data_IF_738145239297
#
_entry.id   IF_738145239297
#
_cell.length_a   1.000
_cell.length_b   1.000
_cell.length_c   1.000
_cell.angle_alpha   90.00
_cell.angle_beta   90.00
_cell.angle_gamma   90.00
#
_symmetry.space_group_name_H-M   'P 1'
#
loop_
_entity.id
_entity.type
_entity.pdbx_description
1 polymer ?
#
# COMPACT_ATOMS: atom_id res chain seq x y z
N UNK A 1 8.19 -25.43 14.82
CA UNK A 1 7.14 -24.07 14.51
C UNK A 1 7.78 -23.13 13.64
N UNK A 2 7.62 -21.65 13.37
CA UNK A 2 8.54 -20.81 13.59
C UNK A 2 7.44 -19.98 14.57
N UNK A 3 8.64 -19.01 15.08
CA UNK A 3 8.17 -18.48 16.05
C UNK A 3 8.24 -16.68 15.58
N UNK A 4 9.48 -16.81 15.25
CA UNK A 4 9.60 -15.26 14.84
C UNK A 4 10.06 -15.46 13.26
N UNK A 5 9.56 -14.39 12.42
CA UNK A 5 9.99 -14.18 10.92
C UNK A 5 10.29 -12.16 11.48
N UNK A 6 11.11 -11.92 10.44
CA UNK A 6 11.77 -10.99 10.08
C UNK A 6 11.52 -10.65 8.59
N UNK A 7 10.51 -9.63 8.23
CA UNK A 7 10.29 -9.31 7.01
C UNK A 7 11.07 -8.28 6.73
N UNK A 8 11.84 -8.28 5.85
CA UNK A 8 12.91 -6.62 5.22
C UNK A 8 12.60 -6.55 3.68
N UNK A 9 12.51 -5.28 3.88
CA UNK A 9 12.26 -4.56 2.43
C UNK A 9 12.93 -3.38 2.15
N UNK A 10 13.24 -3.82 0.77
CA UNK A 10 14.46 -2.31 0.37
C UNK A 10 14.09 -1.97 -1.01
N UNK A 11 13.68 -0.47 -1.35
CA UNK A 11 13.23 -0.05 -2.41
C UNK A 11 14.49 1.27 -3.11
N UNK A 12 14.99 0.69 -4.00
CA UNK A 12 16.00 1.94 -4.71
C UNK A 12 15.52 2.40 -6.13
N UNK A 13 14.46 2.83 -5.93
CA UNK A 13 13.54 2.97 -7.08
C UNK A 13 13.78 4.56 -8.00
N UNK A 14 14.36 5.45 -7.24
CA UNK A 14 15.12 6.64 -7.55
C UNK A 14 15.22 6.78 -8.82
N UNK A 15 16.12 5.91 -9.30
CA UNK A 15 16.95 5.57 -10.93
C UNK A 15 15.97 5.81 -11.93
N UNK A 16 14.45 5.63 -11.58
CA UNK A 16 13.24 5.54 -12.59
C UNK A 16 13.46 7.43 -12.90
N UNK A 17 13.52 8.40 -11.97
CA UNK A 17 12.92 9.38 -11.79
C UNK A 17 14.12 10.17 -12.92
N UNK A 18 15.41 9.76 -13.45
CA UNK A 18 16.42 10.21 -14.07
C UNK A 18 15.92 10.36 -15.55
N UNK A 19 15.56 8.58 -15.61
CA UNK A 19 14.73 8.17 -17.07
C UNK A 19 13.68 9.49 -17.50
N UNK A 20 12.69 9.62 -16.30
CA UNK A 20 11.07 9.92 -16.68
C UNK A 20 11.58 12.07 -16.83
N UNK A 21 11.91 12.31 -16.18
CA UNK A 21 12.78 13.75 -16.18
C UNK A 21 13.19 14.44 -17.65
N UNK A 22 13.60 12.99 -18.27
CA UNK A 22 14.20 13.59 -19.81
C UNK A 22 12.84 13.34 -20.67
N UNK A 23 12.15 12.26 -20.41
CA UNK A 23 11.15 11.72 -21.26
C UNK A 23 9.45 12.25 -21.46
N UNK A 24 9.49 12.31 -19.99
CA UNK A 24 8.39 13.20 -19.63
C UNK A 24 7.71 14.82 -19.64
N UNK A 25 7.09 14.75 -21.56
CA UNK A 25 6.82 15.84 -21.94
C UNK A 25 5.02 16.40 -21.29
N UNK A 26 4.20 15.76 -20.71
CA UNK A 26 2.95 15.80 -20.83
C UNK A 26 2.76 15.16 -19.50
N UNK A 27 1.17 15.61 -18.81
CA UNK A 27 0.46 14.80 -17.86
C UNK A 27 0.31 12.90 -18.40
N UNK A 28 -0.16 13.04 -19.70
CA UNK A 28 -0.21 11.45 -20.46
C UNK A 28 0.65 10.66 -20.88
N UNK A 29 2.01 10.94 -20.57
CA UNK A 29 3.46 10.06 -20.62
C UNK A 29 3.32 9.04 -19.68
N UNK A 30 3.07 7.77 -20.01
CA UNK A 30 3.24 6.62 -19.37
C UNK A 30 4.43 6.23 -18.59
N UNK A 31 5.44 7.47 -18.68
CA UNK A 31 6.46 7.26 -17.68
C UNK A 31 6.17 8.36 -16.54
N UNK A 32 4.93 9.16 -17.08
CA UNK A 32 5.19 9.98 -15.31
C UNK A 32 4.69 9.80 -14.07
N UNK A 33 4.53 8.31 -13.54
CA UNK A 33 4.48 7.43 -12.22
C UNK A 33 5.81 7.75 -11.74
N UNK A 34 6.79 7.43 -13.02
CA UNK A 34 8.14 7.55 -12.56
C UNK A 34 9.00 8.88 -11.56
N UNK A 35 8.05 9.95 -11.63
CA UNK A 35 8.38 11.42 -11.02
C UNK A 35 8.30 11.11 -9.86
N UNK A 36 6.95 10.39 -9.53
CA UNK A 36 6.70 10.34 -7.44
C UNK A 36 7.32 8.90 -6.77
N UNK A 37 8.37 8.26 -7.58
CA UNK A 37 8.72 7.06 -6.87
C UNK A 37 9.60 7.65 -5.36
N UNK A 38 9.93 6.92 -4.76
CA UNK A 38 10.80 7.14 -3.24
C UNK A 38 11.58 6.14 -2.46
N UNK A 39 12.71 6.37 -2.55
CA UNK A 39 13.38 5.30 -2.14
C UNK A 39 13.54 5.22 -0.34
N UNK A 40 13.12 3.71 0.22
CA UNK A 40 13.54 3.82 1.41
C UNK A 40 13.85 1.84 2.00
N UNK A 41 14.22 1.78 2.72
CA UNK A 41 14.28 0.67 3.70
C UNK A 41 13.57 0.33 4.82
N UNK A 42 12.72 -1.03 5.17
CA UNK A 42 11.87 -1.21 6.31
C UNK A 42 12.30 -2.82 6.65
N UNK A 43 12.40 -2.69 7.68
CA UNK A 43 12.16 -3.97 8.44
C UNK A 43 10.64 -4.37 9.10
N UNK A 44 10.49 -5.55 9.75
CA UNK A 44 9.13 -5.81 10.64
C UNK A 44 8.98 -7.00 11.26
N UNK A 45 9.27 -6.97 12.54
CA UNK A 45 9.23 -8.10 13.12
C UNK A 45 7.61 -8.64 13.29
N UNK A 46 7.83 -9.80 12.84
CA UNK A 46 6.57 -11.07 13.28
C UNK A 46 6.40 -12.02 14.12
N UNK A 47 5.61 -11.94 14.85
CA UNK A 47 6.14 -13.18 16.01
C UNK A 47 4.87 -13.96 16.27
N UNK A 48 5.28 -15.58 16.33
CA UNK A 48 3.51 -15.72 17.02
C UNK A 48 3.36 -15.81 18.41
N UNK A 49 1.94 -15.47 18.21
CA UNK A 49 1.29 -15.04 19.55
C UNK A 49 -0.04 -15.75 20.01
N UNK A 50 -0.81 -16.43 21.07
CA UNK A 50 -1.95 -17.26 21.28
C UNK A 50 -2.67 -16.29 21.31
N UNK A 51 -2.21 -15.01 21.54
CA UNK A 51 -3.39 -13.46 21.69
C UNK A 51 -4.21 -13.01 20.47
N UNK A 52 -5.10 -13.56 20.74
CA UNK A 52 -6.18 -12.98 19.09
C UNK A 52 -5.92 -11.19 19.31
N UNK A 53 -6.14 -11.14 20.37
CA UNK A 53 -6.17 -9.25 20.23
C UNK A 53 -5.08 -8.39 19.42
N UNK A 54 -3.70 -9.43 19.69
CA UNK A 54 -2.38 -9.14 19.17
C UNK A 54 -1.80 -9.50 18.17
N UNK A 55 -2.99 -10.30 17.47
CA UNK A 55 -2.94 -10.85 16.18
C UNK A 55 -2.42 -10.10 14.79
N UNK A 56 -2.20 -10.98 13.72
CA UNK A 56 -2.96 -10.19 12.57
C UNK A 56 -4.56 -10.62 12.41
N UNK A 57 -5.48 -10.01 12.38
CA UNK A 57 -6.63 -10.55 12.45
C UNK A 57 -7.26 -10.79 10.80
N UNK A 58 -6.56 -10.39 9.91
CA UNK A 58 -6.96 -10.74 8.74
C UNK A 58 -5.84 -10.44 7.63
N UNK A 59 -5.27 -11.69 6.82
CA UNK A 59 -4.80 -11.45 5.82
C UNK A 59 -4.94 -12.12 4.14
N UNK A 60 -5.41 -11.54 3.21
CA UNK A 60 -5.82 -12.59 2.22
C UNK A 60 -4.90 -11.04 1.02
N UNK A 61 -4.88 -12.45 0.21
CA UNK A 61 -4.39 -12.28 -0.98
C UNK A 61 -4.71 -12.31 -2.00
N UNK A 62 -4.95 -11.72 -3.47
CA UNK A 62 -5.33 -12.18 -5.08
C UNK A 62 -4.02 -11.76 -5.89
N UNK A 63 -3.80 -12.82 -7.22
CA UNK A 63 -3.32 -12.47 -7.99
C UNK A 63 -4.22 -12.73 -9.69
N UNK A 64 -4.37 -11.60 -10.36
CA UNK A 64 -4.55 -11.30 -11.42
C UNK A 64 -3.80 -10.82 -12.69
N UNK A 65 -2.72 -12.11 -13.21
CA UNK A 65 -1.74 -11.92 -14.13
C UNK A 65 -2.49 -11.42 -15.82
N UNK A 66 -3.52 -11.81 -15.90
CA UNK A 66 -3.97 -10.94 -17.01
C UNK A 66 -3.87 -9.58 -17.05
N UNK A 67 -3.64 -8.83 -16.01
CA UNK A 67 -3.42 -7.61 -16.16
C UNK A 67 -1.51 -6.93 -16.22
N UNK A 68 -0.99 -7.93 -16.54
CA UNK A 68 0.55 -7.78 -16.30
C UNK A 68 0.82 -6.79 -17.35
N UNK A 69 0.74 -6.39 -18.48
CA UNK A 69 0.91 -5.36 -19.08
C UNK A 69 0.58 -4.23 -18.96
N UNK A 70 -0.18 -3.44 -17.55
CA UNK A 70 -0.43 -2.44 -17.20
C UNK A 70 0.59 -1.46 -16.37
N UNK A 71 1.65 -2.24 -15.82
CA UNK A 71 2.91 -1.46 -15.58
C UNK A 71 4.38 -2.42 -15.79
N UNK A 72 5.44 -1.70 -16.38
CA UNK A 72 6.60 -2.65 -17.00
C UNK A 72 7.30 -2.02 -17.11
N UNK A 73 8.28 -2.38 -16.37
CA UNK A 73 9.84 -1.67 -16.35
C UNK A 73 10.97 -2.78 -16.67
N UNK A 74 11.60 -2.06 -17.82
CA UNK A 74 12.55 -2.57 -18.20
C UNK A 74 14.04 -1.89 -18.14
N UNK A 75 15.47 -2.51 -18.26
CA UNK A 75 16.39 -1.51 -18.32
C UNK A 75 16.51 -0.71 -20.14
N UNK A 76 17.06 0.64 -19.26
CA UNK A 76 17.38 1.56 -20.36
C UNK A 76 18.19 1.04 -21.50
N UNK A 77 17.89 0.92 -22.68
CA UNK A 77 18.91 0.42 -23.49
C UNK A 77 20.45 1.44 -23.32
N UNK A 78 20.27 3.03 -23.15
CA UNK A 78 21.62 3.54 -23.89
C UNK A 78 22.24 4.45 -22.38
N UNK A 79 21.03 4.16 -21.12
CA UNK A 79 21.65 4.84 -19.98
C UNK A 79 21.45 4.36 -18.93
N UNK A 80 22.44 4.39 -17.63
CA UNK A 80 21.98 3.52 -15.84
C UNK A 80 20.70 3.59 -15.70
N UNK A 81 20.40 2.29 -15.33
CA UNK A 81 18.90 2.60 -14.55
C UNK A 81 18.14 1.72 -15.68
N UNK A 82 16.17 1.97 -15.17
CA UNK A 82 14.93 1.34 -16.06
C UNK A 82 14.48 2.39 -16.41
N UNK A 83 13.58 2.12 -17.55
CA UNK A 83 12.28 2.59 -17.67
C UNK A 83 11.15 1.92 -17.38
N UNK A 84 9.90 2.99 -16.77
CA UNK A 84 8.88 1.90 -16.57
C UNK A 84 7.74 3.24 -16.98
N UNK A 85 7.11 1.70 -17.82
CA UNK A 85 5.56 2.35 -18.17
C UNK A 85 4.56 2.10 -17.32
N UNK A 86 3.47 3.11 -17.37
CA UNK A 86 2.12 2.53 -16.59
C UNK A 86 1.18 3.02 -17.24
N UNK A 87 0.18 2.52 -17.31
CA UNK A 87 -0.94 2.81 -18.04
C UNK A 87 -1.68 3.20 -16.69
N UNK A 88 -1.37 4.23 -15.90
CA UNK A 88 -1.84 4.73 -14.55
C UNK A 88 -3.59 4.67 -14.56
N UNK A 89 -4.19 5.71 -15.54
CA UNK A 89 -5.70 5.24 -15.39
C UNK A 89 -5.95 3.77 -15.33
N UNK A 90 -5.75 3.25 -16.03
CA UNK A 90 -5.76 1.68 -16.09
C UNK A 90 -5.99 0.96 -15.50
N UNK A 91 -4.59 0.85 -15.16
CA UNK A 91 -4.55 -0.07 -13.67
C UNK A 91 -5.02 0.63 -12.09
N UNK A 92 -5.18 1.69 -12.54
CA UNK A 92 -6.14 2.12 -11.08
C UNK A 92 -7.84 2.07 -11.35
N UNK A 93 -8.26 1.78 -12.22
CA UNK A 93 -9.95 1.37 -12.40
C UNK A 93 -9.71 -0.42 -12.16
N UNK A 94 -8.99 -1.05 -13.05
CA UNK A 94 -8.91 -2.76 -12.83
C UNK A 94 -8.90 -2.76 -11.50
N UNK A 95 -7.64 -2.23 -10.66
CA UNK A 95 -7.13 -2.20 -9.08
C UNK A 95 -8.28 -2.64 -8.66
N UNK A 96 -9.21 -0.81 -8.38
CA UNK A 96 -9.98 -0.80 -7.45
C UNK A 96 -11.63 -1.82 -7.62
N UNK A 97 -11.71 -1.85 -8.93
CA UNK A 97 -12.85 -3.02 -9.45
C UNK A 97 -12.49 -4.58 -8.99
N UNK A 98 -11.44 -4.72 -9.55
CA UNK A 98 -11.31 -6.20 -9.17
C UNK A 98 -10.60 -6.32 -7.42
N UNK A 99 -10.30 -5.68 -6.72
CA UNK A 99 -10.60 -5.52 -5.32
C UNK A 99 -11.12 -5.30 -4.38
N UNK A 100 -12.48 -4.89 -4.89
CA UNK A 100 -13.81 -5.39 -4.44
C UNK A 100 -14.24 -6.40 -3.27
N UNK A 101 -14.25 -7.32 -4.19
CA UNK A 101 -14.98 -8.89 -4.38
C UNK A 101 -13.77 -9.40 -2.55
N UNK A 102 -12.45 -8.69 -2.60
CA UNK A 102 -11.36 -9.07 -1.35
C UNK A 102 -12.00 -8.22 -0.54
N UNK A 103 -11.98 -6.77 -0.47
CA UNK A 103 -12.57 -5.69 0.76
C UNK A 103 -14.04 -6.46 1.38
N UNK A 104 -15.07 -6.88 0.47
CA UNK A 104 -16.01 -7.60 0.76
C UNK A 104 -15.73 -8.45 1.74
N UNK A 105 -15.21 -9.78 1.02
CA UNK A 105 -14.98 -10.96 2.14
C UNK A 105 -13.66 -10.62 3.44
N UNK A 106 -13.58 -9.36 3.78
CA UNK A 106 -12.73 -9.40 4.01
C UNK A 106 -13.73 -8.62 5.72
N UNK A 107 -14.33 -7.63 5.49
CA UNK A 107 -14.97 -6.94 6.10
C UNK A 107 -16.64 -8.21 6.90
N UNK A 108 -17.08 -8.82 5.77
CA UNK A 108 -17.47 -10.13 6.00
C UNK A 108 -16.73 -10.89 7.03
N UNK A 109 -15.63 -11.58 7.15
CA UNK A 109 -14.81 -12.25 7.87
C UNK A 109 -14.50 -11.53 9.09
N UNK A 110 -14.08 -9.93 9.30
CA UNK A 110 -13.92 -9.45 10.24
C UNK A 110 -15.10 -9.27 11.05
N UNK A 111 -16.80 -9.38 10.50
CA UNK A 111 -17.87 -9.05 10.95
C UNK A 111 -18.21 -7.87 11.60
N UNK A 112 -17.43 -6.73 10.26
CA UNK A 112 -17.32 -5.18 10.23
C UNK A 112 -18.18 -4.61 9.66
N UNK A 113 -18.39 -3.26 9.26
CA UNK A 113 -18.57 -2.19 8.47
C UNK A 113 -17.14 -1.24 8.10
N UNK A 114 -17.37 -1.13 7.22
CA UNK A 114 -16.37 -0.04 6.51
C UNK A 114 -15.87 0.76 6.82
N UNK A 115 -16.97 1.64 7.79
CA UNK A 115 -17.46 2.88 8.82
C UNK A 115 -16.50 2.19 10.02
N UNK A 116 -15.95 0.92 10.56
CA UNK A 116 -15.46 0.37 11.69
C UNK A 116 -13.71 0.71 11.49
N UNK A 117 -13.51 0.82 10.30
CA UNK A 117 -11.91 0.62 9.98
C UNK A 117 -11.36 1.99 10.75
N UNK A 118 -10.70 2.41 11.34
CA UNK A 118 -10.05 3.70 12.03
C UNK A 118 -8.75 4.23 11.30
N UNK A 119 -7.77 3.55 10.69
CA UNK A 119 -6.76 3.68 10.04
C UNK A 119 -6.89 2.60 8.50
N UNK A 120 -7.49 3.41 7.25
CA UNK A 120 -7.24 2.93 6.15
C UNK A 120 -5.91 3.28 5.31
N UNK A 121 -4.42 2.79 5.53
CA UNK A 121 -3.38 2.70 4.70
C UNK A 121 -3.57 2.45 3.90
N UNK A 122 -3.57 2.61 2.47
CA UNK A 122 -2.97 2.25 0.82
C UNK A 122 -2.18 2.44 0.58
N UNK A 123 -1.41 1.63 -0.65
CA UNK A 123 -0.42 1.78 -1.31
C UNK A 123 -0.30 3.06 -2.19
N UNK A 124 0.82 3.76 -1.90
CA UNK A 124 0.94 4.87 -2.39
C UNK A 124 0.80 5.52 -3.39
N UNK A 125 0.57 5.44 -3.98
CA UNK A 125 0.76 5.71 -5.52
C UNK A 125 0.56 7.63 -6.06
N UNK A 126 -0.85 7.62 -6.01
CA UNK A 126 -0.86 9.38 -5.88
C UNK A 126 -2.18 9.81 -5.42
N UNK A 127 -1.97 11.12 -4.63
CA UNK A 127 -3.45 11.30 -3.78
C UNK A 127 -4.70 11.66 -4.68
N UNK A 128 -4.63 12.19 -5.74
CA UNK A 128 -5.97 11.71 -6.64
C UNK A 128 -6.46 10.01 -6.84
N UNK A 129 -5.68 9.50 -7.19
CA UNK A 129 -5.77 7.92 -7.18
C UNK A 129 -6.25 7.28 -5.67
N UNK A 130 -6.14 7.66 -4.67
CA UNK A 130 -6.09 7.36 -2.98
C UNK A 130 -7.43 7.65 -3.28
N UNK A 131 -7.94 8.97 -3.39
CA UNK A 131 -9.03 9.95 -2.46
C UNK A 131 -10.16 9.15 -3.47
N UNK A 132 -10.01 8.68 -4.89
CA UNK A 132 -10.66 7.96 -5.83
C UNK A 132 -11.44 6.86 -5.16
N UNK A 133 -10.08 6.17 -5.06
CA UNK A 133 -10.51 4.73 -4.43
C UNK A 133 -10.91 4.59 -2.81
N UNK A 134 -10.57 5.07 -2.35
CA UNK A 134 -11.71 5.84 -1.10
C UNK A 134 -13.41 5.75 -1.15
N UNK A 135 -13.32 7.27 -2.17
CA UNK A 135 -15.10 7.40 -2.45
C UNK A 135 -15.32 6.28 -3.03
N UNK A 136 -14.70 5.24 -3.82
CA UNK A 136 -15.25 4.14 -4.52
C UNK A 136 -15.67 2.79 -3.72
N UNK A 137 -14.86 2.63 -2.80
CA UNK A 137 -14.92 1.81 -1.55
C UNK A 137 -16.53 2.24 -0.66
N UNK A 138 -16.37 3.66 -0.23
CA UNK A 138 -17.54 4.30 0.60
C UNK A 138 -18.50 4.22 -0.08
N UNK A 139 -18.81 4.43 -1.53
CA UNK A 139 -20.33 4.32 -2.33
C UNK A 139 -20.68 3.10 -2.42
N UNK A 140 -19.47 1.98 -2.38
CA UNK A 140 -19.64 0.46 -2.52
C UNK A 140 -20.49 -0.14 -1.28
N UNK A 141 -20.00 0.04 -0.31
CA UNK A 141 -19.45 -0.93 1.61
C UNK A 141 -20.63 0.50 2.24
N UNK A 142 -20.72 1.81 2.11
CA UNK A 142 -21.04 2.52 2.95
C UNK A 142 -20.03 3.01 3.86
N UNK A 143 -20.39 4.17 4.20
CA UNK A 143 -19.68 5.14 5.49
C UNK A 143 -18.30 5.10 4.89
N UNK A 144 -17.81 5.53 5.63
CA UNK A 144 -15.77 5.85 5.39
C UNK A 144 -14.99 5.21 6.65
N UNK A 145 -13.84 4.94 6.80
CA UNK A 145 -12.88 5.05 7.40
C UNK A 145 -12.82 6.26 8.32
N UNK A 146 -12.19 6.15 9.28
CA UNK A 146 -12.10 7.54 10.36
C UNK A 146 -10.89 8.16 9.69
N UNK A 147 -10.07 7.48 9.05
CA UNK A 147 -8.86 7.99 8.41
C UNK A 147 -7.99 7.55 7.14
N UNK A 148 -8.00 8.10 6.02
CA UNK A 148 -7.24 7.30 5.08
C UNK A 148 -6.21 8.00 5.24
N UNK A 149 -5.37 7.23 4.92
CA UNK A 149 -3.72 7.84 5.39
C UNK A 149 -2.97 8.38 3.81
N UNK A 150 -2.31 9.20 3.68
CA UNK A 150 -1.33 9.70 2.60
C UNK A 150 -0.32 10.34 3.37
N UNK A 151 1.01 10.11 2.70
CA UNK A 151 2.20 10.40 3.04
C UNK A 151 3.35 10.59 2.08
N UNK A 152 2.76 10.56 0.81
CA UNK A 152 3.14 11.07 -0.77
C UNK A 152 3.88 12.11 -0.77
N UNK A 153 3.83 13.33 -0.27
CA UNK A 153 4.40 14.52 0.09
C UNK A 153 5.76 14.34 0.73
N UNK A 154 6.05 13.37 1.87
CA UNK A 154 6.99 13.53 2.63
C UNK A 154 7.95 12.32 2.41
N UNK A 155 7.21 10.79 1.63
CA UNK A 155 8.45 9.97 0.83
C UNK A 155 8.30 9.88 -0.23
N UNK A 156 6.69 9.74 -0.92
CA UNK A 156 6.52 9.29 -2.56
C UNK A 156 6.37 8.08 -2.28
N UNK A 157 6.13 7.23 -3.67
CA UNK A 157 5.90 5.81 -3.82
C UNK A 157 7.29 5.17 -3.22
N UNK A 158 7.37 4.51 -2.48
CA UNK A 158 8.15 3.68 -1.98
C UNK A 158 7.99 2.52 -1.88
N UNK A 159 7.19 1.96 -2.95
CA UNK A 159 6.70 0.81 -3.53
C UNK A 159 6.50 -0.67 -2.02
N UNK A 160 7.76 -1.30 -2.38
CA UNK A 160 7.07 -2.55 -1.19
C UNK A 160 6.98 -1.97 -0.05
N UNK A 161 8.29 -1.21 0.44
CA UNK A 161 8.20 0.00 1.91
C UNK A 161 6.74 0.79 2.55
N UNK A 162 5.89 0.96 1.47
CA UNK A 162 5.23 2.04 1.53
C UNK A 162 4.01 2.00 3.19
N UNK A 163 3.67 0.84 3.12
CA UNK A 163 2.63 0.47 4.62
C UNK A 163 3.81 0.84 5.80
N UNK A 164 4.88 0.21 5.63
CA UNK A 164 5.87 -0.20 6.84
C UNK A 164 6.16 1.47 7.43
N UNK A 165 6.75 2.45 6.53
CA UNK A 165 7.42 3.36 5.96
C UNK A 165 6.19 4.28 7.16
N UNK A 166 4.73 4.15 6.25
CA UNK A 166 3.54 4.82 6.70
C UNK A 166 3.35 4.53 8.05
N UNK A 167 3.21 3.37 8.45
CA UNK A 167 3.11 2.72 10.14
C UNK A 167 3.98 3.24 10.64
N UNK A 168 5.29 3.45 10.64
CA UNK A 168 6.34 3.82 11.35
C UNK A 168 6.44 5.65 11.83
N UNK A 169 6.03 5.98 10.56
CA UNK A 169 5.19 7.86 10.99
C UNK A 169 4.08 7.70 11.79
N UNK A 170 3.35 7.03 11.55
CA UNK A 170 2.05 7.19 12.59
C UNK A 170 2.85 6.84 14.42
N UNK A 171 3.14 6.05 14.24
CA UNK A 171 3.85 5.16 15.36
C UNK A 171 4.83 7.01 16.12
N UNK A 172 5.63 7.73 15.08
CA UNK A 172 6.52 8.67 15.85
C UNK A 172 5.68 9.61 16.06
N UNK A 173 4.60 9.94 15.18
CA UNK A 173 3.49 10.96 15.45
C UNK A 173 3.05 10.72 16.90
N UNK A 174 2.37 9.74 17.35
CA UNK A 174 2.05 9.30 18.64
C UNK A 174 0.28 9.43 18.45
N UNK A 175 0.13 8.97 17.29
CA UNK A 175 -1.53 8.93 16.67
C UNK A 175 -2.11 7.90 16.92
N UNK A 176 -1.57 6.89 16.99
CA UNK A 176 -2.33 5.39 17.15
C UNK A 176 -2.71 5.31 18.59
N UNK A 177 -3.77 4.87 18.81
CA UNK A 177 -4.54 3.35 20.08
C UNK A 177 -4.01 2.83 19.71
N UNK A 178 -4.54 1.58 21.24
CA UNK A 178 -3.96 0.49 21.05
C UNK A 178 -5.30 -0.61 20.58
N UNK A 179 -6.21 -0.34 20.08
CA UNK A 179 -7.83 -1.00 19.77
C UNK A 179 -7.76 -0.39 18.51
N UNK A 180 -7.34 0.90 17.92
CA UNK A 180 -7.66 1.31 16.76
C UNK A 180 -7.21 0.38 15.44
N UNK A 181 -8.44 0.23 14.42
CA UNK A 181 -8.54 -1.32 13.80
C UNK A 181 -7.96 -0.49 12.11
N UNK A 182 -6.59 -0.95 11.73
CA UNK A 182 -5.53 -0.72 11.21
C UNK A 182 -5.97 -1.56 9.80
N UNK A 183 -6.15 -0.79 8.55
CA UNK A 183 -6.55 -1.52 7.26
C UNK A 183 -5.44 -1.55 6.18
N UNK A 184 -4.67 -2.21 5.81
CA UNK A 184 -3.55 -2.08 4.76
C UNK A 184 -4.20 -2.60 3.82
N UNK A 185 -4.08 -2.17 2.57
CA UNK A 185 -4.36 -2.36 1.17
C UNK A 185 -3.25 -2.16 0.23
N UNK A 186 -2.62 -3.23 -0.36
CA UNK A 186 -1.35 -3.14 -0.80
C UNK A 186 -2.29 -3.44 -2.49
N UNK A 187 -1.59 -2.69 -3.70
CA UNK A 187 -1.43 -2.88 -4.78
C UNK A 187 -0.10 -2.77 -5.16
N UNK A 188 -0.19 -4.01 -6.23
CA UNK A 188 1.09 -4.69 -6.91
C UNK A 188 1.51 -4.29 -8.27
N UNK A 189 2.03 -4.19 -9.30
CA UNK A 189 1.96 -4.25 -10.59
C UNK A 189 1.84 -5.90 -11.06
N UNK A 190 1.15 -6.54 -12.08
CA UNK A 190 1.56 -7.66 -12.24
C UNK A 190 -0.23 -8.22 -12.82
N UNK A 191 -1.85 -7.68 -12.30
CA UNK A 191 -1.73 -6.98 -10.80
C UNK A 191 -2.25 -7.88 -9.59
N UNK A 192 -1.46 -7.23 -8.50
CA UNK A 192 -1.54 -8.11 -7.27
C UNK A 192 -2.01 -7.51 -6.28
N UNK A 193 -3.38 -7.65 -5.15
CA UNK A 193 -3.72 -7.40 -4.25
C UNK A 193 -3.30 -7.94 -2.82
N UNK A 194 -3.21 -7.17 -1.74
CA UNK A 194 -2.92 -7.48 -0.36
C UNK A 194 -3.84 -6.80 0.71
N UNK A 195 -4.32 -7.71 1.56
CA UNK A 195 -5.39 -6.91 3.01
C UNK A 195 -4.77 -7.59 3.82
N UNK A 196 -4.51 -6.65 4.88
CA UNK A 196 -3.72 -7.26 6.26
C UNK A 196 -4.60 -6.20 7.07
N UNK A 197 -5.32 -6.81 8.23
CA UNK A 197 -5.77 -6.02 9.25
C UNK A 197 -5.32 -6.59 10.08
N UNK A 198 -5.20 -5.51 11.21
CA UNK A 198 -4.47 -5.80 12.59
C UNK A 198 -5.14 -4.48 13.77
N UNK A 199 -4.92 -4.35 15.26
CA UNK A 199 -4.89 -3.52 16.46
C UNK A 199 -3.35 -3.49 16.47
N UNK A 200 -2.57 -2.05 16.24
CA UNK A 200 -1.14 -1.99 16.56
C UNK A 200 -1.07 -1.96 17.97
N UNK A 201 -1.58 -2.37 19.22
CA UNK A 201 -1.23 -2.42 20.40
C UNK A 201 -0.19 -2.63 20.71
N UNK A 202 0.49 -3.86 20.31
CA UNK A 202 2.19 -4.54 20.47
C UNK A 202 2.96 -3.59 19.59
N UNK A 203 2.62 -3.25 18.40
CA UNK A 203 3.87 -2.07 18.09
C UNK A 203 3.59 -0.80 18.80
N UNK A 204 2.65 -0.21 19.63
CA UNK A 204 2.91 0.65 20.17
C UNK A 204 3.69 0.65 21.43
N UNK A 205 3.50 -0.37 22.22
CA UNK A 205 4.71 -0.72 23.62
C UNK A 205 5.48 -0.83 23.17
N UNK A 206 5.99 -1.57 22.12
CA UNK A 206 7.75 -1.80 21.58
C UNK A 206 8.64 -0.85 21.12
N UNK A 207 7.04 0.29 20.24
CA UNK A 207 7.92 1.64 19.97
C UNK A 207 8.06 2.49 21.10
N UNK A 208 7.65 2.62 22.19
CA UNK A 208 7.83 3.55 23.22
C UNK A 208 8.41 2.93 24.45
N UNK A 209 9.02 1.86 24.12
CA UNK A 209 10.11 1.03 25.13
C UNK A 209 11.11 1.12 24.99
#
# INVERSE_FOLDING_TARGET
>A
SIKNCLVVSGEYISSLIDHAVRNVKTPASQELASLTVGDAGAAIMIQATNNKDESITLSGFETLSRYNDLCTAQPHPRYPGASMKTKAKKIHEVSIRESLPLVKDALRTLGIEYSNIDYLIPHQTSRSAILSGSRKYSATFGGQPKQVVINLSENGNTASTTHFVTLFQLLQKNTLKPDDLIFLISYASGIAFGIIAFKPKHLIVNYGS
#
